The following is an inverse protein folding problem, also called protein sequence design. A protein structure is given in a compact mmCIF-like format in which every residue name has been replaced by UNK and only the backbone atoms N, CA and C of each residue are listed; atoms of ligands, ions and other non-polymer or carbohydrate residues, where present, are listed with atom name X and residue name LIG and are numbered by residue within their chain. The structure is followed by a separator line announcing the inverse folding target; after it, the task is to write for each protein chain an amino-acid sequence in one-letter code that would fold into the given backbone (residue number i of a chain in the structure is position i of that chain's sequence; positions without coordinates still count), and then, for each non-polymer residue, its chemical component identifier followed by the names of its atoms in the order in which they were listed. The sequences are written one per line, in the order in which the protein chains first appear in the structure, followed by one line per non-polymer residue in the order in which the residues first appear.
data_IF_181747537976
#
_entry.id   IF_181747537976
#
_cell.length_a   1.000
_cell.length_b   1.000
_cell.length_c   1.000
_cell.angle_alpha   90.00
_cell.angle_beta   90.00
_cell.angle_gamma   90.00
#
_symmetry.space_group_name_H-M   'P 1'
#
loop_
_entity.id
_entity.type
_entity.pdbx_description
1 polymer ?
#
# COMPACT_ATOMS: atom_id res chain seq x y z
N UNK A 1 16.19 -13.38 5.95
CA UNK A 1 14.80 -12.19 5.86
C UNK A 1 14.04 -13.19 4.79
N UNK A 2 12.98 -13.05 4.97
CA UNK A 2 11.83 -13.43 4.19
C UNK A 2 10.55 -12.20 3.60
N UNK A 3 11.27 -11.83 2.47
CA UNK A 3 9.86 -10.73 1.85
C UNK A 3 9.21 -11.31 0.64
N UNK A 4 7.58 -10.81 1.00
CA UNK A 4 6.52 -11.65 0.30
C UNK A 4 6.10 -9.97 -0.56
N UNK A 5 5.87 -10.27 -1.89
CA UNK A 5 5.15 -8.91 -2.73
C UNK A 5 4.63 -9.48 -3.29
N UNK A 6 2.98 -8.40 -2.98
CA UNK A 6 1.52 -8.56 -4.05
C UNK A 6 1.22 -7.18 -4.53
N UNK A 7 0.51 -7.59 -5.67
CA UNK A 7 -0.17 -6.12 -6.18
C UNK A 7 -1.27 -6.50 -7.11
N UNK A 8 -2.17 -5.61 -7.48
CA UNK A 8 -3.36 -5.72 -8.10
C UNK A 8 -4.43 -6.55 -7.60
N UNK A 9 -4.60 -6.66 -6.29
CA UNK A 9 -5.49 -7.40 -5.63
C UNK A 9 -6.87 -7.01 -6.19
N UNK A 10 -7.28 -5.65 -6.43
CA UNK A 10 -8.39 -5.46 -6.13
C UNK A 10 -9.72 -5.52 -5.62
N UNK A 11 -9.39 -5.73 -3.91
CA UNK A 11 -9.89 -6.33 -3.06
C UNK A 11 -10.56 -8.21 -3.56
N UNK A 12 -9.99 -8.75 -4.26
CA UNK A 12 -9.77 -10.30 -4.55
C UNK A 12 -8.65 -11.03 -3.58
N UNK A 13 -9.04 -11.57 -2.75
CA UNK A 13 -8.32 -12.22 -1.35
C UNK A 13 -8.39 -13.75 -1.67
N UNK A 14 -9.25 -14.39 -2.68
CA UNK A 14 -9.32 -15.46 -2.73
C UNK A 14 -8.10 -16.17 -4.13
N UNK A 15 -7.92 -17.68 -3.68
CA UNK A 15 -6.86 -17.74 -5.15
C UNK A 15 -5.89 -17.87 -4.47
N UNK A 16 -4.80 -17.02 -3.22
CA UNK A 16 -3.87 -17.01 -3.11
C UNK A 16 -3.72 -16.66 -1.50
N UNK A 17 -2.77 -17.80 -1.04
CA UNK A 17 -2.06 -17.40 0.61
C UNK A 17 -1.17 -17.13 0.72
N UNK A 18 -1.09 -16.07 1.40
CA UNK A 18 0.07 -15.45 2.12
C UNK A 18 0.99 -16.23 3.21
N UNK A 19 2.22 -16.82 2.21
CA UNK A 19 2.99 -17.47 3.50
C UNK A 19 3.40 -16.78 4.70
N UNK A 20 4.35 -17.10 5.89
CA UNK A 20 4.42 -16.37 6.24
C UNK A 20 5.77 -15.83 6.09
N UNK A 21 6.18 -14.71 6.82
CA UNK A 21 7.40 -13.93 6.41
C UNK A 21 7.62 -12.85 7.55
N UNK A 22 8.75 -11.86 7.18
CA UNK A 22 9.48 -10.76 7.73
C UNK A 22 8.15 -9.81 7.13
N UNK A 23 8.12 -9.59 5.78
CA UNK A 23 8.11 -8.30 5.48
C UNK A 23 6.38 -8.83 4.16
N UNK A 24 5.87 -8.48 4.50
CA UNK A 24 4.80 -8.06 3.18
C UNK A 24 4.19 -6.83 2.81
N UNK A 25 5.05 -6.57 1.40
CA UNK A 25 4.74 -5.69 0.52
C UNK A 25 3.62 -5.65 -0.13
N UNK A 26 2.85 -4.64 -0.57
CA UNK A 26 1.89 -4.59 -1.45
C UNK A 26 1.80 -3.56 -2.58
N UNK A 27 1.57 -3.83 -3.65
CA UNK A 27 2.66 -3.07 -4.65
C UNK A 27 1.28 -2.13 -5.60
N UNK A 28 0.66 -1.83 -4.71
CA UNK A 28 -0.85 -0.96 -5.61
C UNK A 28 -1.40 -2.27 -6.04
N UNK A 29 -2.71 -0.98 -6.04
CA UNK A 29 -3.85 -1.22 -6.75
C UNK A 29 -4.66 -2.32 -6.14
N UNK A 30 -4.85 -2.05 -4.91
CA UNK A 30 -5.59 -2.86 -3.80
C UNK A 30 -7.02 -2.51 -4.07
N UNK A 31 -7.37 -1.42 -4.44
CA UNK A 31 -9.45 -1.56 -4.26
C UNK A 31 -10.05 -1.85 -4.96
N UNK A 32 -11.23 -2.16 -4.48
CA UNK A 32 -11.85 -3.06 -5.52
C UNK A 32 -12.56 -2.16 -6.58
N UNK A 33 -12.16 -2.57 -8.27
CA UNK A 33 -13.19 -1.99 -9.12
C UNK A 33 -14.13 -0.92 -8.91
N UNK A 34 -14.99 -1.74 -8.38
CA UNK A 34 -16.90 -0.97 -8.30
C UNK A 34 -16.55 0.13 -6.97
N UNK A 35 -15.68 0.19 -5.99
CA UNK A 35 -15.44 1.51 -5.30
C UNK A 35 -14.37 2.47 -6.06
N UNK A 36 -13.76 2.37 -6.66
CA UNK A 36 -12.61 3.56 -7.13
C UNK A 36 -12.77 4.75 -7.05
N UNK A 37 -13.89 4.80 -7.94
CA UNK A 37 -14.51 5.96 -8.23
C UNK A 37 -14.88 6.46 -7.40
N UNK A 38 -15.36 6.35 -6.11
CA UNK A 38 -15.81 6.49 -4.47
C UNK A 38 -15.26 7.04 -3.28
N UNK A 39 -14.46 7.49 -2.98
CA UNK A 39 -13.83 7.62 -1.90
C UNK A 39 -14.73 7.02 -0.69
N UNK A 40 -15.43 8.16 -0.27
CA UNK A 40 -16.22 6.85 0.84
C UNK A 40 -15.97 5.52 0.98
N UNK A 41 -16.63 5.06 -0.45
CA UNK A 41 -16.69 3.38 -0.28
C UNK A 41 -15.64 2.78 0.06
N UNK A 42 -14.31 3.75 -0.66
CA UNK A 42 -13.14 3.23 -0.73
C UNK A 42 -12.69 3.22 0.64
N UNK A 43 -13.26 4.19 1.68
CA UNK A 43 -12.12 4.12 2.74
C UNK A 43 -13.41 3.37 3.97
N UNK A 44 -14.13 3.00 3.58
CA UNK A 44 -15.34 2.26 4.36
C UNK A 44 -14.68 0.64 4.09
N UNK A 45 -14.13 0.49 2.32
CA UNK A 45 -13.48 -0.78 2.54
C UNK A 45 -12.65 -0.88 2.95
N UNK A 46 -11.44 0.01 2.68
CA UNK A 46 -10.15 -0.06 3.68
C UNK A 46 -10.16 -0.27 5.03
N UNK A 47 -11.30 0.06 5.80
CA UNK A 47 -11.59 0.27 7.18
C UNK A 47 -11.77 -1.22 7.84
N UNK A 48 -13.09 -1.72 7.16
CA UNK A 48 -13.62 -2.51 7.31
C UNK A 48 -13.27 -3.97 6.98
N UNK A 49 -12.50 -4.22 5.58
CA UNK A 49 -11.95 -5.35 5.16
C UNK A 49 -10.38 -5.29 4.56
N UNK A 50 -9.79 -4.20 4.37
CA UNK A 50 -8.93 -4.73 3.70
C UNK A 50 -7.82 -4.89 5.14
N UNK A 51 -8.16 -3.92 5.95
CA UNK A 51 -7.15 -3.46 7.49
C UNK A 51 -7.01 -4.75 8.05
N UNK A 52 -8.20 -5.16 8.38
CA UNK A 52 -8.96 -6.62 8.68
C UNK A 52 -7.82 -7.86 8.55
N UNK A 53 -7.84 -7.93 6.97
CA UNK A 53 -7.55 -8.78 5.97
C UNK A 53 -5.97 -8.93 6.19
N UNK A 54 -5.15 -7.57 5.95
CA UNK A 54 -3.66 -7.38 6.39
C UNK A 54 -3.42 -7.95 7.38
N UNK A 55 -3.99 -7.52 8.98
CA UNK A 55 -3.40 -7.85 10.04
C UNK A 55 -3.38 -9.35 10.58
N UNK A 56 -4.40 -10.05 10.10
CA UNK A 56 -4.42 -11.34 10.09
C UNK A 56 -3.37 -12.62 9.25
N UNK A 57 -2.78 -11.74 8.18
CA UNK A 57 -2.12 -12.25 7.78
C UNK A 57 -0.27 -12.68 8.80
N UNK A 58 0.64 -13.78 8.36
CA UNK A 58 1.23 -14.53 8.96
C UNK A 58 2.16 -13.80 8.52
N UNK A 59 2.58 -12.04 8.92
CA UNK A 59 3.34 -11.29 8.20
C UNK A 59 3.85 -10.32 9.73
N UNK A 60 4.96 -10.26 9.59
CA UNK A 60 5.99 -9.04 10.76
C UNK A 60 5.23 -7.67 10.52
N UNK A 61 5.50 -7.14 9.44
CA UNK A 61 5.12 -5.48 9.49
C UNK A 61 4.67 -5.60 7.70
N UNK A 62 3.27 -4.93 7.19
CA UNK A 62 3.02 -4.86 6.01
C UNK A 62 3.67 -3.11 5.58
N UNK A 63 3.91 -3.28 4.53
CA UNK A 63 4.39 -1.77 3.64
C UNK A 63 3.26 -1.40 2.25
N UNK A 64 2.98 -0.66 2.45
CA UNK A 64 1.58 -0.18 1.36
C UNK A 64 2.46 0.82 0.58
N UNK A 65 2.37 0.57 -0.69
CA UNK A 65 1.81 1.80 -1.79
C UNK A 65 0.68 2.04 -2.56
N UNK A 66 0.28 2.99 -3.21
CA UNK A 66 -1.40 3.31 -4.04
C UNK A 66 -0.45 2.35 -5.27
N UNK A 67 -1.97 2.62 -6.15
CA UNK A 67 -1.30 2.32 -7.35
C UNK A 67 -2.12 2.80 -7.82
N UNK A 68 -2.31 2.86 -9.39
CA UNK A 68 -3.06 4.12 -10.13
C UNK A 68 -4.59 3.79 -10.08
N UNK A 69 -4.89 2.95 -9.44
CA UNK A 69 -6.36 3.08 -9.50
C UNK A 69 -6.63 3.49 -7.83
N UNK A 70 -5.71 3.37 -7.31
CA UNK A 70 -5.82 3.63 -5.55
C UNK A 70 -6.20 5.14 -5.39
N UNK A 71 -7.48 5.67 -6.19
CA UNK A 71 -7.70 7.06 -6.16
C UNK A 71 -7.70 7.48 -4.90
N UNK A 72 -8.91 6.90 -3.86
CA UNK A 72 -8.42 7.07 -2.54
C UNK A 72 -7.57 7.64 -1.82
N UNK A 73 -6.44 6.61 -2.30
CA UNK A 73 -4.81 7.12 -1.44
C UNK A 73 -4.43 8.27 -1.65
N UNK A 74 -4.44 8.60 -3.18
CA UNK A 74 -3.58 10.28 -3.41
C UNK A 74 -3.60 11.21 -2.80
N UNK A 75 -2.78 11.61 -2.37
CA UNK A 75 -2.75 13.01 -1.16
C UNK A 75 -3.33 12.74 -0.64
N UNK A 76 -3.54 12.04 0.61
CA UNK A 76 -4.48 11.43 1.77
C UNK A 76 -3.91 11.00 2.27
N UNK A 77 -2.71 10.64 2.57
CA UNK A 77 -1.46 10.52 3.59
C UNK A 77 -1.60 10.36 4.98
N UNK A 78 -1.95 11.65 5.29
CA UNK A 78 -2.04 12.32 6.62
C UNK A 78 -3.56 11.44 6.92
N UNK A 79 -4.31 11.27 6.45
CA UNK A 79 -5.80 10.44 6.41
C UNK A 79 -5.28 9.03 6.87
N UNK A 80 -5.25 8.37 5.39
CA UNK A 80 -4.48 6.99 5.67
C UNK A 80 -3.50 6.74 6.99
N UNK A 81 -2.65 6.83 7.12
CA UNK A 81 -1.52 7.16 8.58
C UNK A 81 -2.80 6.74 9.77
N UNK A 82 -3.71 7.64 9.73
CA UNK A 82 -4.17 7.85 10.91
C UNK A 82 -5.34 6.60 11.39
N UNK A 83 -5.97 5.58 9.85
CA UNK A 83 -6.61 4.60 9.62
C UNK A 83 -5.62 3.33 10.29
N UNK A 84 -4.03 3.48 10.20
CA UNK A 84 -3.17 2.77 9.88
C UNK A 84 -2.66 2.67 11.35
N UNK A 85 -3.20 3.59 12.43
CA UNK A 85 -2.65 3.91 13.70
C UNK A 85 -2.57 2.71 14.50
N UNK A 86 -1.74 2.07 15.17
CA UNK A 86 -1.85 0.59 15.97
C UNK A 86 -2.02 -0.57 15.12
N UNK A 87 -1.64 -0.84 13.70
CA UNK A 87 -1.57 -1.81 13.13
C UNK A 87 -0.20 -1.81 12.70
N UNK A 88 -0.06 -3.43 11.67
CA UNK A 88 1.67 -3.59 11.35
C UNK A 88 1.58 -3.33 9.98
N UNK A 89 0.58 -1.96 9.03
CA UNK A 89 0.52 -1.85 8.40
C UNK A 89 1.27 -0.40 8.00
N UNK A 90 2.16 0.54 7.39
CA UNK A 90 2.60 1.37 6.73
C UNK A 90 2.33 1.97 5.41
N UNK A 91 1.91 2.95 5.15
CA UNK A 91 1.64 3.49 4.20
C UNK A 91 2.69 4.45 3.88
N UNK A 92 3.66 4.08 2.67
CA UNK A 92 4.24 5.00 2.05
C UNK A 92 4.13 5.60 0.84
N UNK A 93 4.25 6.94 0.70
CA UNK A 93 4.26 8.04 -0.69
C UNK A 93 5.53 8.96 -0.65
N UNK A 94 6.04 8.41 -1.41
CA UNK A 94 7.84 9.00 -1.83
C UNK A 94 8.18 9.44 0.00
N UNK A 95 7.90 8.21 0.67
CA UNK A 95 8.49 8.07 2.04
C UNK A 95 9.23 6.94 2.17
N UNK A 96 9.97 7.05 3.29
CA UNK A 96 10.21 5.69 4.03
C UNK A 96 10.29 5.47 5.79
N UNK A 97 10.61 4.38 5.71
CA UNK A 97 10.70 3.64 7.01
C UNK A 97 11.46 2.79 7.62
N UNK A 98 11.66 2.56 8.59
CA UNK A 98 12.83 1.15 8.81
C UNK A 98 12.21 0.16 9.58
N UNK A 99 12.92 -1.11 9.46
CA UNK A 99 12.17 -2.50 9.80
C UNK A 99 13.62 -2.85 10.39
N UNK A 100 13.62 -3.42 11.62
CA UNK A 100 14.78 -4.40 12.38
C UNK A 100 14.49 -5.53 12.43
N UNK A 101 15.50 -6.60 12.21
CA UNK A 101 15.29 -7.54 12.44
C UNK A 101 15.72 -8.26 13.60
N UNK A 102 15.20 -9.29 13.75
CA UNK A 102 15.44 -10.44 14.86
C UNK A 102 16.79 -10.28 15.45
N UNK A 103 17.89 -10.21 14.49
CA UNK A 103 19.21 -9.86 15.05
C UNK A 103 19.84 -8.09 15.25
N UNK A 104 19.03 -7.58 14.89
CA UNK A 104 19.05 -6.08 15.12
C UNK A 104 19.58 -5.35 13.85
N UNK A 105 19.55 -6.06 13.20
CA UNK A 105 19.83 -5.09 11.85
C UNK A 105 18.87 -4.21 11.47
N UNK A 106 19.19 -3.13 10.63
CA UNK A 106 18.04 -2.16 10.33
C UNK A 106 18.44 -2.19 8.75
N UNK A 107 17.01 -2.23 8.49
CA UNK A 107 16.41 -1.92 6.92
C UNK A 107 15.70 -0.50 6.23
N UNK A 108 16.14 -0.06 5.27
CA UNK A 108 15.59 0.91 5.43
C UNK A 108 14.83 0.56 3.87
N UNK A 109 13.10 0.75 4.24
CA UNK A 109 12.26 0.61 2.69
C UNK A 109 11.82 2.05 2.48
N UNK A 110 12.08 2.53 1.24
CA UNK A 110 11.71 3.12 0.86
C UNK A 110 9.90 2.85 -0.31
N UNK A 111 8.73 3.42 -0.63
CA UNK A 111 7.97 3.50 -0.92
C UNK A 111 7.45 4.65 -1.75
N UNK A 112 6.91 4.48 -3.29
CA UNK A 112 6.39 5.54 -3.71
C UNK A 112 5.58 5.21 -5.11
N UNK A 113 4.39 5.61 -4.96
CA UNK A 113 3.62 4.86 -5.83
C UNK A 113 3.47 6.10 -7.47
N UNK A 114 4.48 6.92 -7.25
CA UNK A 114 4.20 7.62 -8.58
C UNK A 114 4.34 6.96 -10.02
N UNK A 115 4.09 7.27 -11.09
CA UNK A 115 3.90 6.36 -12.26
C UNK A 115 3.60 7.58 -13.43
N UNK A 116 4.40 7.36 -14.68
CA UNK A 116 3.96 8.09 -15.78
C UNK A 116 2.81 8.56 -16.30
N UNK A 117 2.40 10.04 -16.39
CA UNK A 117 1.08 9.91 -16.89
C UNK A 117 0.99 9.34 -18.19
N UNK A 118 -0.39 8.45 -18.57
CA UNK A 118 -0.96 7.59 -19.66
C UNK A 118 -2.55 7.63 -19.74
N UNK A 119 -2.95 8.56 -18.54
CA UNK A 119 -4.53 8.77 -18.48
C UNK A 119 -4.71 9.96 -17.15
N UNK A 120 -5.77 9.65 -16.56
CA UNK A 120 -6.38 10.27 -15.29
C UNK A 120 -6.69 9.65 -14.14
N UNK A 121 -5.41 8.83 -14.03
CA UNK A 121 -5.68 7.52 -12.94
C UNK A 121 -4.61 8.39 -12.10
N UNK A 122 -4.76 7.69 -10.65
CA UNK A 122 -4.15 8.40 -9.53
C UNK A 122 -2.09 8.04 -9.90
N UNK A 123 -1.97 9.56 -9.01
CA UNK A 123 -0.24 9.20 -8.93
C UNK A 123 0.08 9.30 -10.36
N UNK A 124 -0.08 9.89 -11.32
CA UNK A 124 0.44 10.19 -12.58
C UNK A 124 1.28 11.72 -12.70
N UNK A 125 2.13 11.52 -13.26
CA UNK A 125 3.13 12.07 -13.40
C UNK A 125 3.35 12.69 -14.77
N UNK A 126 3.86 13.68 -15.40
CA UNK A 126 4.31 14.29 -16.82
C UNK A 126 6.18 14.09 -15.89
N UNK A 127 6.81 13.44 -17.61
CA UNK A 127 7.97 12.68 -17.52
C UNK A 127 8.87 13.99 -16.84
N UNK A 128 8.90 15.45 -17.15
CA UNK A 128 10.02 16.21 -17.03
C UNK A 128 9.64 16.83 -15.31
N UNK A 129 8.18 16.45 -15.11
CA UNK A 129 7.75 16.41 -13.79
C UNK A 129 8.68 15.91 -12.39
N UNK A 130 8.85 14.27 -13.28
CA UNK A 130 9.84 13.12 -12.50
C UNK A 130 11.10 14.07 -12.22
N UNK A 131 11.70 14.25 -13.17
CA UNK A 131 13.23 14.88 -12.99
C UNK A 131 13.36 16.11 -11.67
N UNK A 132 11.88 16.35 -10.92
CA UNK A 132 12.16 17.35 -10.69
C UNK A 132 11.83 16.85 -8.83
N UNK A 133 10.94 15.79 -9.27
CA UNK A 133 11.63 14.75 -7.61
C UNK A 133 12.42 14.48 -7.26
#
# INVERSE_FOLDING_TARGET
MKIVGISDMHGIYEGFTIPKADILCICGDIVPLKYQNYIKSSDEWFINEFIPWCCKQPIEQVYLVGGNHDIFLMNRKYVIDQYLMGTKINYLDNSSCEYSDDTGKVYTIFGSPDCHKFGSWAFMYEPKTELEH
#
